data_IF_371651100558
#
_entry.id   IF_371651100558
#
_cell.length_a   1.000
_cell.length_b   1.000
_cell.length_c   1.000
_cell.angle_alpha   90.00
_cell.angle_beta   90.00
_cell.angle_gamma   90.00
#
_symmetry.space_group_name_H-M   'P 1'
#
loop_
_entity.id
_entity.type
_entity.pdbx_description
1 polymer ?
#
# COMPACT_ATOMS: atom_id res chain seq x y z
N UNK A 1 11.23 -27.09 13.95
CA UNK A 1 11.84 -26.00 13.57
C UNK A 1 10.09 -25.01 13.68
N UNK A 2 10.04 -23.84 14.56
CA UNK A 2 8.97 -22.88 14.23
C UNK A 2 9.27 -22.28 12.48
N UNK A 3 7.87 -22.10 11.85
CA UNK A 3 8.15 -21.39 11.03
C UNK A 3 8.51 -19.64 11.15
N UNK A 4 9.78 -19.34 10.18
CA UNK A 4 9.75 -17.79 10.60
C UNK A 4 8.93 -17.21 10.53
N UNK A 5 7.99 -16.30 11.28
CA UNK A 5 7.17 -15.46 11.01
C UNK A 5 7.19 -14.38 10.59
N UNK A 6 7.35 -13.99 9.56
CA UNK A 6 7.67 -12.43 8.55
C UNK A 6 6.30 -11.98 8.98
N UNK A 7 6.62 -10.33 8.76
CA UNK A 7 5.67 -8.94 9.19
C UNK A 7 5.12 -8.67 7.90
N UNK A 8 3.98 -9.06 7.23
CA UNK A 8 3.10 -8.42 5.80
C UNK A 8 2.20 -7.53 6.30
N UNK A 9 2.69 -6.00 5.93
CA UNK A 9 1.85 -4.91 5.70
C UNK A 9 1.26 -4.45 4.47
N UNK A 10 -0.48 -4.53 4.99
CA UNK A 10 -1.23 -4.68 3.90
C UNK A 10 -1.97 -3.37 3.87
N UNK A 11 -2.37 -2.23 2.37
CA UNK A 11 -2.49 -1.34 2.37
C UNK A 11 -3.95 -1.91 1.68
N UNK A 12 -5.38 -0.91 2.29
CA UNK A 12 -6.41 -1.35 1.84
C UNK A 12 -7.27 -2.22 2.89
N UNK A 13 -6.70 -2.75 3.75
CA UNK A 13 -7.10 -4.11 4.12
C UNK A 13 -8.48 -4.58 5.29
N UNK A 14 -8.94 -2.98 5.14
CA UNK A 14 -10.11 -3.02 5.63
C UNK A 14 -11.61 -2.88 4.84
N UNK A 15 -11.05 -3.19 3.94
CA UNK A 15 -12.49 -3.60 2.57
C UNK A 15 -12.02 -4.47 1.28
N UNK A 16 -12.77 -4.19 0.69
CA UNK A 16 -12.47 -5.00 -0.09
C UNK A 16 -11.96 -6.16 -0.58
N UNK A 17 -11.22 -6.35 -1.70
CA UNK A 17 -9.72 -7.35 -2.41
C UNK A 17 -8.84 -7.23 -1.16
N UNK A 18 -8.80 -6.09 -0.14
CA UNK A 18 -7.27 -6.07 0.39
C UNK A 18 -7.87 -7.37 2.22
N UNK A 19 -8.97 -7.24 2.36
CA UNK A 19 -9.65 -8.25 3.12
C UNK A 19 -8.94 -9.67 2.92
N UNK A 20 -9.16 -10.31 2.06
CA UNK A 20 -8.88 -11.62 1.72
C UNK A 20 -7.52 -11.73 1.73
N UNK A 21 -7.01 -10.39 1.36
CA UNK A 21 -5.36 -10.78 1.39
C UNK A 21 -4.51 -10.44 2.30
N UNK A 22 -5.36 -9.45 3.05
CA UNK A 22 -4.84 -9.75 4.72
C UNK A 22 -4.95 -11.24 5.27
N UNK A 23 -5.97 -11.56 5.68
CA UNK A 23 -6.46 -12.95 6.36
C UNK A 23 -5.65 -14.09 5.66
N UNK A 24 -5.35 -14.45 4.40
CA UNK A 24 -4.83 -15.54 3.70
C UNK A 24 -3.32 -15.43 4.45
N UNK A 25 -2.57 -14.61 4.77
CA UNK A 25 -1.41 -15.11 5.37
C UNK A 25 -1.18 -14.52 6.97
N UNK A 26 -2.79 -14.14 8.21
CA UNK A 26 -2.67 -14.20 8.93
C UNK A 26 -2.53 -15.53 9.19
N UNK A 27 -3.64 -16.10 8.47
CA UNK A 27 -3.94 -17.78 8.70
C UNK A 27 -2.94 -18.49 8.37
N UNK A 28 -1.77 -18.44 7.30
CA UNK A 28 -0.51 -19.05 7.30
C UNK A 28 0.35 -18.83 8.40
N UNK A 29 -0.38 -17.84 9.65
CA UNK A 29 0.55 -17.59 11.07
C UNK A 29 1.58 -16.27 10.50
N UNK A 30 1.97 -15.74 9.70
CA UNK A 30 2.31 -14.27 9.53
C UNK A 30 1.90 -13.27 10.48
N UNK A 31 2.79 -12.24 10.69
CA UNK A 31 1.89 -11.41 11.44
C UNK A 31 1.64 -9.60 10.64
N UNK A 32 0.48 -9.76 10.49
CA UNK A 32 -0.40 -8.86 9.73
C UNK A 32 -0.76 -7.62 10.27
N UNK A 33 -0.42 -6.40 9.57
CA UNK A 33 -0.65 -5.35 9.89
C UNK A 33 -1.20 -4.55 8.94
N UNK A 34 -1.64 -3.05 9.05
CA UNK A 34 -1.59 -2.04 8.00
C UNK A 34 -0.61 -1.11 8.10
N UNK A 35 -0.36 -0.64 7.17
CA UNK A 35 0.92 0.34 7.11
C UNK A 35 0.88 1.77 7.78
N UNK A 36 -0.08 1.67 8.16
CA UNK A 36 -0.22 2.86 9.62
C UNK A 36 0.27 2.22 11.06
N UNK A 37 0.33 0.95 10.96
CA UNK A 37 0.53 -0.14 12.00
C UNK A 37 2.09 -0.01 12.29
N UNK A 38 2.87 1.13 12.76
CA UNK A 38 4.47 1.54 12.97
C UNK A 38 5.16 0.19 13.80
N UNK A 39 3.76 0.00 14.76
CA UNK A 39 4.46 -1.27 16.13
C UNK A 39 4.86 -2.91 14.63
N UNK A 40 4.27 -3.17 13.73
CA UNK A 40 4.31 -3.85 12.63
C UNK A 40 5.97 -3.92 11.91
N UNK A 41 5.93 -2.37 11.54
CA UNK A 41 7.07 -1.96 10.96
C UNK A 41 8.41 -2.08 11.51
N UNK A 42 8.11 -1.82 12.88
CA UNK A 42 9.55 -1.42 13.54
C UNK A 42 9.77 -2.65 14.12
N UNK A 43 8.82 -3.65 14.43
CA UNK A 43 9.45 -4.96 15.29
C UNK A 43 10.27 -6.23 14.37
N UNK A 44 10.11 -6.04 13.22
CA UNK A 44 10.36 -7.02 12.08
C UNK A 44 11.42 -6.24 10.95
N UNK A 45 11.98 -7.13 10.78
CA UNK A 45 13.62 -6.84 10.62
C UNK A 45 13.41 -6.99 8.83
N UNK A 46 12.24 -7.92 8.67
CA UNK A 46 11.84 -7.95 7.31
C UNK A 46 10.76 -7.72 7.26
N UNK A 47 9.53 -6.95 6.65
CA UNK A 47 8.40 -6.47 6.06
C UNK A 47 8.07 -6.51 4.70
N UNK A 48 7.49 -7.72 4.24
CA UNK A 48 6.69 -7.81 3.03
C UNK A 48 5.70 -6.51 2.68
N UNK A 49 5.29 -5.67 1.65
CA UNK A 49 4.20 -4.71 1.56
C UNK A 49 3.41 -4.89 0.60
N UNK A 50 2.07 -5.61 1.02
CA UNK A 50 0.81 -5.62 -0.33
C UNK A 50 0.54 -4.32 -0.53
N UNK A 51 0.62 -3.79 -1.66
CA UNK A 51 0.23 -2.43 -2.32
C UNK A 51 -1.33 -2.73 -2.92
N UNK A 52 -2.24 -2.65 -2.15
CA UNK A 52 -3.77 -2.88 -2.26
C UNK A 52 -4.91 -2.04 -2.29
N UNK A 53 -4.32 -0.88 -1.92
CA UNK A 53 -5.13 0.34 -1.76
C UNK A 53 -5.23 0.97 -3.16
N UNK A 54 -6.48 0.89 -3.58
CA UNK A 54 -6.69 1.59 -4.78
C UNK A 54 -7.75 2.90 -4.89
N UNK A 55 -8.10 3.85 -5.15
CA UNK A 55 -8.47 4.73 -5.78
C UNK A 55 -9.31 4.51 -7.49
N UNK A 56 -10.65 4.77 -7.67
CA UNK A 56 -11.15 4.56 -8.67
C UNK A 56 -12.43 5.60 -9.44
N UNK A 57 -12.67 6.07 -10.04
CA UNK A 57 -13.38 7.04 -11.06
C UNK A 57 -13.42 6.42 -12.20
N UNK A 58 -15.10 6.47 -12.68
CA UNK A 58 -15.65 6.11 -13.59
C UNK A 58 -16.18 7.46 -14.29
N UNK A 59 -15.64 7.51 -16.01
CA UNK A 59 -16.01 8.60 -16.58
C UNK A 59 -15.79 8.79 -17.96
N UNK A 60 -16.02 9.40 -18.69
CA UNK A 60 -15.48 9.98 -20.33
C UNK A 60 -14.18 10.94 -19.65
N UNK A 61 -13.34 11.22 -20.23
CA UNK A 61 -11.90 11.66 -20.31
C UNK A 61 -12.17 13.18 -19.99
N UNK A 62 -13.04 13.57 -20.88
CA UNK A 62 -13.39 15.20 -20.03
C UNK A 62 -14.39 15.62 -18.84
N UNK A 63 -14.95 14.33 -18.40
CA UNK A 63 -15.58 15.07 -16.80
C UNK A 63 -14.82 14.52 -16.14
N UNK A 64 -13.73 14.17 -16.09
CA UNK A 64 -12.73 14.19 -14.92
C UNK A 64 -12.02 15.59 -14.24
N UNK A 65 -12.50 15.83 -12.99
CA UNK A 65 -11.66 17.04 -12.53
C UNK A 65 -9.91 16.60 -12.23
N UNK A 66 -9.78 17.94 -12.58
CA UNK A 66 -7.97 17.81 -11.76
C UNK A 66 -7.94 16.82 -10.78
N UNK A 67 -8.10 17.14 -9.61
CA UNK A 67 -8.83 16.51 -8.28
C UNK A 67 -8.95 15.10 -8.23
N UNK A 68 -9.66 14.87 -9.15
CA UNK A 68 -9.81 13.32 -10.08
C UNK A 68 -8.48 12.69 -10.11
N UNK A 69 -8.15 13.17 -10.97
CA UNK A 69 -7.17 12.62 -11.59
C UNK A 69 -5.78 12.52 -10.41
N UNK A 70 -5.37 13.95 -9.71
CA UNK A 70 -5.09 13.82 -8.78
C UNK A 70 -4.60 12.48 -7.69
N UNK A 71 -6.17 12.36 -7.17
CA UNK A 71 -6.47 11.42 -6.42
C UNK A 71 -5.95 9.89 -6.65
N UNK A 72 -6.84 9.59 -7.85
CA UNK A 72 -6.59 8.29 -8.91
C UNK A 72 -4.58 8.38 -8.79
N UNK A 73 -3.80 9.10 -9.21
CA UNK A 73 -2.27 9.25 -9.37
C UNK A 73 -1.54 8.98 -8.15
N UNK A 74 -2.30 9.68 -6.75
CA UNK A 74 -1.50 9.52 -5.83
C UNK A 74 -1.08 8.53 -4.95
N UNK A 75 -2.72 7.68 -4.78
CA UNK A 75 -3.21 6.33 -4.80
C UNK A 75 -2.87 5.21 -5.04
N UNK A 76 -2.99 5.05 -6.67
CA UNK A 76 -2.86 4.25 -7.64
C UNK A 76 -0.95 4.14 -8.20
N UNK A 77 -0.35 5.18 -8.05
CA UNK A 77 0.98 5.62 -8.53
C UNK A 77 1.69 5.99 -7.65
N UNK A 78 2.00 6.88 -6.81
CA UNK A 78 2.92 7.45 -5.96
C UNK A 78 3.02 6.52 -4.58
N UNK A 79 1.61 6.13 -4.04
CA UNK A 79 1.55 5.38 -2.73
C UNK A 79 2.45 4.36 -2.72
N UNK A 80 2.03 3.47 -3.93
CA UNK A 80 3.32 2.33 -4.19
C UNK A 80 4.45 2.79 -4.38
N UNK A 81 5.00 3.64 -4.84
CA UNK A 81 6.61 3.95 -5.03
C UNK A 81 7.32 4.27 -3.80
N UNK A 82 6.26 4.51 -2.58
CA UNK A 82 6.86 5.39 -1.59
C UNK A 82 6.87 6.83 -1.55
N UNK A 83 7.95 7.24 -0.69
CA UNK A 83 7.55 8.85 -0.62
C UNK A 83 9.44 8.76 -2.22
N UNK A 84 9.16 9.49 -3.54
CA UNK A 84 9.63 9.79 -4.47
C UNK A 84 10.73 10.58 -3.61
N UNK A 85 12.07 9.89 -3.64
CA UNK A 85 13.32 10.92 -3.53
C UNK A 85 13.22 12.19 -4.37
N UNK A 86 13.60 13.53 -3.60
CA UNK A 86 13.43 14.48 -4.48
C UNK A 86 14.24 14.52 -5.45
N UNK A 87 13.31 14.79 -7.06
CA UNK A 87 13.98 14.73 -8.02
C UNK A 87 15.43 15.74 -7.97
N UNK A 88 16.25 15.24 -8.37
CA UNK A 88 18.04 16.05 -8.28
C UNK A 88 17.32 16.49 -9.74
N UNK A 89 16.72 17.69 -9.64
CA UNK A 89 16.46 18.88 -10.55
C UNK A 89 17.40 19.53 -9.91
N UNK A 90 18.81 20.17 -9.37
CA UNK A 90 19.81 21.06 -8.84
C UNK A 90 20.82 21.15 -10.15
N UNK A 91 21.17 21.40 -11.33
CA UNK A 91 21.89 21.44 -12.41
C UNK A 91 20.87 21.52 -13.66
N UNK A 92 20.79 22.56 -14.08
CA UNK A 92 21.21 22.64 -15.50
C UNK A 92 21.01 24.67 -15.71
#
# INVERSE_FOLDING_TARGET
>A
MAAVRQAIAVTGASSGSGRPTAAAPARGGHAVGTVLDRHVLDRHVRTDIARNAEHTALGSAGAFTAEDVAAGHDVNVLAPHGPTAPSSTASL
#
